data_IF_297565344729
#
_entry.id   IF_297565344729
#
_cell.length_a   1.000
_cell.length_b   1.000
_cell.length_c   1.000
_cell.angle_alpha   90.00
_cell.angle_beta   90.00
_cell.angle_gamma   90.00
#
_symmetry.space_group_name_H-M   'P 1'
#
loop_
_entity.id
_entity.type
_entity.pdbx_description
1 polymer ?
#
# COMPACT_ATOMS: atom_id res chain seq x y z
N UNK A 1 -13.35 -7.63 9.47
CA UNK A 1 -11.89 -7.94 9.16
C UNK A 1 -11.40 -8.53 7.97
N UNK A 2 -12.19 -9.55 7.49
CA UNK A 2 -12.06 -9.94 5.47
C UNK A 2 -11.72 -8.79 5.04
N UNK A 3 -12.99 -7.97 4.64
CA UNK A 3 -13.29 -6.83 4.35
C UNK A 3 -12.20 -5.77 4.19
N UNK A 4 -11.42 -5.20 5.18
CA UNK A 4 -10.48 -4.99 5.42
C UNK A 4 -8.92 -4.89 5.23
N UNK A 5 -9.01 -6.71 5.14
CA UNK A 5 -7.47 -7.02 5.27
C UNK A 5 -7.94 -7.11 3.38
N UNK A 6 -8.72 -6.91 2.59
CA UNK A 6 -8.86 -7.05 1.44
C UNK A 6 -8.76 -5.72 0.99
N UNK A 7 -9.17 -4.75 1.61
CA UNK A 7 -8.73 -3.45 1.44
C UNK A 7 -7.34 -2.95 1.46
N UNK A 8 -6.41 -3.64 2.13
CA UNK A 8 -5.25 -3.32 3.03
C UNK A 8 -4.32 -4.04 1.60
N UNK A 9 -4.81 -5.29 1.56
CA UNK A 9 -4.19 -6.31 0.45
C UNK A 9 -4.19 -5.35 -1.41
N UNK A 10 -5.03 -4.75 -1.53
CA UNK A 10 -5.47 -4.54 -2.73
C UNK A 10 -5.17 -2.61 -2.70
N UNK A 11 -4.48 -1.76 -1.37
CA UNK A 11 -3.85 -0.80 -1.42
C UNK A 11 -2.17 -1.34 -1.77
N UNK A 12 -2.04 -2.55 -0.81
CA UNK A 12 -0.51 -2.67 -1.20
C UNK A 12 -0.06 -2.96 -3.04
N UNK A 13 -1.10 -3.72 -3.32
CA UNK A 13 -0.89 -4.41 -5.33
C UNK A 13 -0.81 -2.95 -5.85
N UNK A 14 -1.63 -1.90 -5.40
CA UNK A 14 -1.74 -0.68 -6.32
C UNK A 14 -0.94 0.36 -6.40
N UNK A 15 -0.14 0.21 -5.01
CA UNK A 15 0.97 0.97 -4.87
C UNK A 15 2.24 0.44 -5.33
N UNK A 16 2.16 -0.84 -5.74
CA UNK A 16 3.32 -1.96 -5.96
C UNK A 16 3.39 -1.58 -7.39
N UNK A 17 2.03 -1.55 -7.97
CA UNK A 17 2.13 -1.62 -9.55
C UNK A 17 2.28 0.29 -9.73
N UNK A 18 1.88 1.11 -8.60
CA UNK A 18 2.48 2.69 -8.94
C UNK A 18 3.69 2.90 -9.42
N UNK A 19 3.92 3.12 -7.92
CA UNK A 19 5.52 2.90 -7.60
C UNK A 19 6.79 2.18 -8.18
N UNK A 20 6.59 0.85 -8.70
CA UNK A 20 7.32 0.04 -9.15
C UNK A 20 7.04 -0.27 -10.68
N UNK A 21 6.24 0.61 -10.88
CA UNK A 21 6.44 -0.12 -12.30
C UNK A 21 7.15 -0.37 -13.63
N UNK A 22 8.46 0.67 -13.07
CA UNK A 22 9.19 -0.15 -14.25
C UNK A 22 10.10 -1.18 -13.67
N UNK A 23 10.10 -1.30 -12.89
CA UNK A 23 11.55 -2.03 -11.83
C UNK A 23 10.36 -3.32 -11.84
N UNK A 24 9.01 -3.70 -12.15
CA UNK A 24 8.34 -4.86 -12.24
C UNK A 24 8.34 -5.18 -13.46
N UNK A 25 8.27 -4.33 -14.51
CA UNK A 25 8.59 -4.96 -16.27
C UNK A 25 9.80 -4.86 -16.50
N UNK A 26 10.95 -4.07 -16.22
CA UNK A 26 12.28 -4.02 -16.80
C UNK A 26 13.10 -5.34 -15.59
N UNK A 27 12.72 -4.99 -14.67
CA UNK A 27 13.81 -6.01 -13.17
C UNK A 27 13.14 -7.04 -12.78
N UNK A 28 12.13 -7.53 -12.63
CA UNK A 28 11.37 -8.22 -12.21
C UNK A 28 12.03 -9.11 -11.18
N UNK A 29 13.19 -9.79 -11.39
CA UNK A 29 13.92 -10.63 -10.03
C UNK A 29 14.87 -10.02 -9.51
N UNK A 30 15.49 -8.96 -10.21
CA UNK A 30 16.31 -7.78 -9.23
C UNK A 30 15.66 -7.26 -8.17
N UNK A 31 14.25 -6.73 -8.82
CA UNK A 31 13.34 -6.07 -7.48
C UNK A 31 13.31 -7.03 -6.73
N UNK A 32 13.13 -8.26 -6.69
CA UNK A 32 13.00 -8.95 -5.68
C UNK A 32 14.00 -9.46 -4.78
N UNK A 33 15.07 -9.53 -5.05
CA UNK A 33 16.59 -9.72 -4.77
C UNK A 33 17.22 -8.97 -3.90
N UNK A 34 16.30 -7.35 -4.26
CA UNK A 34 17.06 -5.79 -3.47
C UNK A 34 15.61 -5.74 -2.45
N UNK A 35 14.54 -6.56 -2.54
CA UNK A 35 13.70 -6.14 -1.65
C UNK A 35 14.21 -6.42 -0.23
N UNK A 36 14.84 -6.99 0.58
CA UNK A 36 15.61 -7.07 1.23
C UNK A 36 16.55 -5.83 2.02
N UNK A 37 16.93 -5.14 1.00
CA UNK A 37 17.38 -4.13 1.36
C UNK A 37 16.93 -2.56 0.69
N UNK A 38 15.55 -3.06 -0.02
CA UNK A 38 14.70 -1.82 0.05
C UNK A 38 14.47 -0.54 1.03
N UNK A 39 15.16 0.70 1.12
CA UNK A 39 15.01 1.55 1.84
C UNK A 39 14.50 2.44 1.45
N UNK A 40 13.10 2.18 1.24
CA UNK A 40 12.66 3.70 0.96
C UNK A 40 12.39 4.58 1.87
N UNK A 41 13.11 5.62 1.99
CA UNK A 41 12.92 6.57 3.15
C UNK A 41 13.53 5.87 4.49
N UNK A 42 14.42 5.13 4.23
CA UNK A 42 15.07 4.19 5.63
C UNK A 42 14.25 3.13 6.01
N UNK A 43 12.45 2.32 5.74
CA UNK A 43 12.13 2.08 5.93
C UNK A 43 12.38 0.70 5.94
N UNK A 44 13.10 0.04 5.01
CA UNK A 44 13.90 -0.98 5.17
C UNK A 44 12.61 -2.08 3.96
N UNK A 45 12.41 -3.37 4.59
CA UNK A 45 11.76 -4.51 4.34
C UNK A 45 9.94 -3.92 4.84
N UNK A 46 10.16 -3.06 5.40
CA UNK A 46 8.66 -3.18 6.38
C UNK A 46 7.74 -1.07 5.48
N UNK A 47 8.30 -1.20 4.48
CA UNK A 47 8.02 0.58 3.49
C UNK A 47 6.49 -0.12 3.12
N UNK A 48 6.59 -1.41 2.42
CA UNK A 48 4.89 -1.70 1.77
C UNK A 48 3.83 -0.84 2.99
N UNK A 49 3.95 -2.04 3.98
CA UNK A 49 3.26 -2.18 4.92
C UNK A 49 2.68 -1.02 5.42
N UNK A 50 4.08 0.01 5.95
CA UNK A 50 3.85 1.36 6.38
C UNK A 50 3.17 2.12 5.67
N UNK A 51 3.28 2.11 4.14
CA UNK A 51 2.56 2.66 2.99
C UNK A 51 1.48 2.45 3.15
N UNK A 52 1.07 1.45 3.03
CA UNK A 52 0.08 0.90 2.60
C UNK A 52 -0.63 0.90 3.77
N UNK A 53 -0.57 0.99 5.40
CA UNK A 53 -0.83 1.67 6.61
C UNK A 53 -1.39 3.19 6.54
N UNK A 54 -0.23 4.04 5.73
CA UNK A 54 -0.65 5.41 5.56
C UNK A 54 -1.80 5.58 4.73
N UNK A 55 -1.63 5.12 3.52
CA UNK A 55 -3.00 5.13 2.65
C UNK A 55 -3.99 4.44 3.06
N UNK A 56 -3.89 3.43 3.72
CA UNK A 56 -4.92 2.81 4.47
C UNK A 56 -6.06 3.94 5.49
N UNK A 57 -5.02 4.91 6.15
CA UNK A 57 -5.60 5.50 7.15
C UNK A 57 -6.35 6.51 6.87
N UNK A 58 -5.48 7.50 5.22
CA UNK A 58 -5.95 8.41 4.74
C UNK A 58 -7.48 7.85 3.79
N UNK A 59 -8.07 6.57 3.50
CA UNK A 59 -9.03 6.46 3.15
C UNK A 59 -9.98 6.42 3.86
N UNK A 60 -9.59 5.93 5.36
CA UNK A 60 -10.76 5.91 6.20
C UNK A 60 -11.24 7.20 6.44
N UNK A 61 -10.54 8.29 6.67
CA UNK A 61 -11.30 9.73 7.03
C UNK A 61 -12.71 9.86 5.83
N UNK A 62 -12.31 9.80 4.17
CA UNK A 62 -13.68 10.31 3.54
C UNK A 62 -14.65 8.92 3.98
N UNK A 63 -14.53 7.53 4.39
CA UNK A 63 -15.31 6.84 4.86
C UNK A 63 -15.93 6.94 5.56
N UNK A 64 -15.39 7.32 6.83
CA UNK A 64 -15.95 7.93 8.10
C UNK A 64 -16.76 9.00 7.75
N UNK A 65 -16.17 10.46 6.83
CA UNK A 65 -17.16 11.14 6.60
C UNK A 65 -18.57 10.77 6.27
N UNK A 66 -18.81 10.11 5.02
CA UNK A 66 -19.87 9.42 4.32
C UNK A 66 -20.65 8.42 5.17
N UNK A 67 -20.13 7.67 6.25
CA UNK A 67 -20.98 7.24 7.32
C UNK A 67 -21.65 8.02 8.13
N UNK A 68 -20.75 9.01 8.77
CA UNK A 68 -21.57 10.45 9.49
C UNK A 68 -23.14 10.62 8.52
N UNK A 69 -22.82 10.97 7.24
CA UNK A 69 -24.10 11.76 6.35
C UNK A 69 -25.10 10.48 6.50
N UNK A 70 -24.46 9.09 6.02
CA UNK A 70 -26.05 8.23 5.40
C UNK A 70 -26.40 7.66 6.84
N UNK A 71 -26.05 8.36 8.38
CA UNK A 71 -26.94 8.18 9.44
C UNK A 71 -28.23 8.95 9.55
N UNK A 72 -28.65 9.55 8.14
CA UNK A 72 -30.01 9.92 8.16
C UNK A 72 -30.68 8.90 8.10
#
# INVERSE_FOLDING_TARGET
MKKELLIFVVIIIVLTIIFHYKELLEYPIQHIKNFPNSGAYGLGIFHPLIFGAFVYIILLIPRAIFKLFKRK
#
